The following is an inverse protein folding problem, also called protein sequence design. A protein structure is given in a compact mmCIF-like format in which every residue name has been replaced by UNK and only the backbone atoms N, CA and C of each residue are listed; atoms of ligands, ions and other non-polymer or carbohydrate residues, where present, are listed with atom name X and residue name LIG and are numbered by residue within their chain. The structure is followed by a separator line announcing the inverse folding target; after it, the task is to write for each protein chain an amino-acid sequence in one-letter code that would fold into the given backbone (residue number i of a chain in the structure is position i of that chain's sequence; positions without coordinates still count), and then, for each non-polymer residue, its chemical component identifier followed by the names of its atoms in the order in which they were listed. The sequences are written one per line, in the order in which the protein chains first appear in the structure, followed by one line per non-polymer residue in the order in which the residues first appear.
data_IF_196235613518
#
_entry.id   IF_196235613518
#
_cell.length_a   1.000
_cell.length_b   1.000
_cell.length_c   1.000
_cell.angle_alpha   90.00
_cell.angle_beta   90.00
_cell.angle_gamma   90.00
#
_symmetry.space_group_name_H-M   'P 1'
#
loop_
_entity.id
_entity.type
_entity.pdbx_description
1 polymer ?
#
# COMPACT_ATOMS: atom_id res chain seq x y z
N UNK A 1 7.88 -12.86 2.71
CA UNK A 1 7.02 -12.32 3.37
C UNK A 1 7.28 -12.20 4.71
N UNK A 2 7.29 -11.62 5.78
CA UNK A 2 7.25 -11.62 6.74
C UNK A 2 6.98 -10.26 7.69
N UNK A 3 5.49 -9.58 7.84
CA UNK A 3 5.19 -8.77 8.15
C UNK A 3 4.13 -9.12 9.43
N UNK A 4 3.89 -8.17 10.47
CA UNK A 4 3.17 -8.44 11.38
C UNK A 4 1.94 -8.33 10.46
N UNK A 5 0.56 -8.28 11.25
CA UNK A 5 -1.00 -9.21 10.56
C UNK A 5 -1.01 -9.65 9.12
N UNK A 6 -0.16 -10.75 9.53
CA UNK A 6 -0.39 -11.76 8.47
C UNK A 6 0.37 -11.57 7.44
N UNK A 7 1.24 -10.70 6.53
CA UNK A 7 1.34 -10.02 5.75
C UNK A 7 0.17 -9.59 4.48
N UNK A 8 -1.01 -8.88 5.63
CA UNK A 8 -1.50 -7.99 4.50
C UNK A 8 -1.08 -6.83 4.13
N UNK A 9 -1.31 -6.92 2.09
CA UNK A 9 -1.07 -5.88 1.83
C UNK A 9 -0.91 -4.60 1.46
N UNK A 10 -0.24 -3.85 2.39
CA UNK A 10 -0.12 -2.20 2.62
C UNK A 10 0.48 -1.48 1.21
N UNK A 11 0.19 -0.60 1.53
CA UNK A 11 0.99 0.40 0.11
C UNK A 11 2.68 0.26 0.37
N UNK A 12 3.04 0.22 1.35
CA UNK A 12 4.66 -0.42 1.57
C UNK A 12 5.24 -1.62 1.28
N UNK A 13 4.26 -2.54 1.42
CA UNK A 13 4.43 -3.77 1.45
C UNK A 13 4.60 -3.95 -0.10
N UNK A 14 3.81 -3.42 -1.07
CA UNK A 14 3.34 -3.20 -2.35
C UNK A 14 4.77 -3.20 -3.10
N UNK A 15 4.96 -1.46 -2.54
CA UNK A 15 6.49 -1.02 -3.16
C UNK A 15 7.66 -1.32 -3.00
N UNK A 16 8.03 -2.32 -1.57
CA UNK A 16 8.75 -3.17 -1.44
C UNK A 16 8.95 -3.86 -2.43
N UNK A 17 7.73 -4.88 -2.86
CA UNK A 17 7.62 -6.00 -3.79
C UNK A 17 8.24 -5.29 -5.30
N UNK A 18 7.43 -4.59 -5.23
CA UNK A 18 7.68 -3.67 -6.79
C UNK A 18 9.51 -3.45 -6.81
N UNK A 19 9.39 -2.92 -6.11
CA UNK A 19 11.42 -2.43 -5.88
C UNK A 19 11.75 -3.87 -6.10
N UNK A 20 11.86 -5.07 -5.36
CA UNK A 20 12.45 -6.31 -5.19
C UNK A 20 12.52 -6.62 -6.58
N UNK A 21 11.20 -7.14 -7.66
CA UNK A 21 10.94 -8.09 -8.53
C UNK A 21 11.68 -6.50 -10.17
N UNK A 22 11.33 -5.18 -9.63
CA UNK A 22 12.33 -4.59 -10.55
C UNK A 22 13.62 -4.23 -10.42
N UNK A 23 14.09 -5.12 -9.41
CA UNK A 23 15.71 -6.12 -9.14
C UNK A 23 16.31 -6.53 -9.95
N UNK A 24 15.34 -7.62 -9.56
CA UNK A 24 15.30 -8.94 -9.65
C UNK A 24 15.35 -9.32 -11.75
N UNK A 25 14.06 -8.06 -12.08
CA UNK A 25 13.95 -7.95 -13.72
C UNK A 25 14.92 -7.67 -14.51
N UNK A 26 15.87 -7.20 -13.70
CA UNK A 26 17.14 -6.54 -14.52
C UNK A 26 18.67 -7.10 -14.19
N UNK A 27 18.30 -8.65 -13.85
CA UNK A 27 19.37 -9.01 -13.55
C UNK A 27 19.44 -9.91 -14.27
N UNK A 28 20.04 -10.24 -15.23
CA UNK A 28 20.18 -11.75 -16.27
C UNK A 28 20.51 -13.00 -15.32
N UNK A 29 21.51 -12.99 -14.42
CA UNK A 29 21.68 -13.92 -13.48
C UNK A 29 20.04 -14.84 -12.78
N UNK A 30 19.35 -14.32 -12.55
CA UNK A 30 18.15 -14.35 -12.01
C UNK A 30 17.50 -15.30 -13.46
N UNK A 31 16.72 -15.96 -12.56
CA UNK A 31 16.14 -17.07 -13.55
C UNK A 31 14.73 -17.06 -13.32
N UNK A 32 14.28 -16.67 -11.89
CA UNK A 32 13.19 -16.82 -11.18
C UNK A 32 12.85 -16.30 -9.71
N UNK A 33 11.99 -16.07 -9.89
CA UNK A 33 11.46 -15.54 -8.43
C UNK A 33 11.06 -16.10 -7.46
N UNK A 34 11.17 -16.83 -6.06
CA UNK A 34 10.49 -17.86 -5.16
C UNK A 34 9.58 -16.91 -4.07
N UNK A 35 8.38 -16.38 -4.34
CA UNK A 35 8.04 -15.68 -3.28
C UNK A 35 7.75 -17.03 -1.61
N UNK A 36 7.84 -16.81 -0.27
CA UNK A 36 7.85 -17.25 0.62
C UNK A 36 6.95 -16.72 1.61
N UNK A 37 6.06 -17.16 2.64
CA UNK A 37 5.69 -16.87 3.68
C UNK A 37 6.54 -17.60 4.68
N UNK A 38 6.89 -16.61 6.22
CA UNK A 38 7.28 -17.33 7.24
C UNK A 38 6.05 -17.75 8.36
N UNK A 39 4.94 -17.49 7.42
CA UNK A 39 3.63 -17.87 8.34
C UNK A 39 3.05 -19.66 8.04
N UNK A 40 2.86 -20.34 8.67
CA UNK A 40 3.15 -22.01 7.95
C UNK A 40 1.42 -21.94 7.21
N UNK A 41 0.35 -21.35 8.08
CA UNK A 41 -1.03 -21.71 7.30
C UNK A 41 -1.23 -20.30 5.99
N UNK A 42 -0.65 -19.42 6.21
CA UNK A 42 -0.95 -17.96 5.11
C UNK A 42 -0.10 -17.29 4.17
N UNK A 43 -0.17 -17.16 3.28
CA UNK A 43 1.06 -16.46 2.21
C UNK A 43 0.45 -15.09 2.75
N UNK A 44 -0.30 -14.92 2.31
CA UNK A 44 -0.83 -13.06 2.62
C UNK A 44 -2.50 -13.11 2.84
N UNK A 45 -3.17 -11.93 3.46
CA UNK A 45 -4.79 -11.90 3.56
C UNK A 45 -5.51 -10.97 3.25
N UNK A 46 -4.62 -10.70 1.80
CA UNK A 46 -5.02 -9.93 1.23
C UNK A 46 -4.95 -8.61 1.17
N UNK A 47 -5.44 -7.28 0.66
CA UNK A 47 -5.61 -5.71 0.94
C UNK A 47 -5.19 -5.53 2.66
N UNK A 48 -4.39 -4.43 2.73
CA UNK A 48 -4.76 -3.86 4.25
C UNK A 48 -6.18 -2.59 4.16
N UNK A 49 -7.39 -3.13 4.06
CA UNK A 49 -8.41 -1.87 3.67
C UNK A 49 -7.99 -0.81 4.62
N UNK A 50 -7.51 -1.03 5.74
CA UNK A 50 -7.40 0.32 6.93
C UNK A 50 -6.05 1.28 6.41
N UNK A 51 -5.20 0.54 5.92
CA UNK A 51 -4.10 1.45 5.04
C UNK A 51 -4.74 2.47 3.49
N UNK A 52 -5.78 1.53 3.23
CA UNK A 52 -5.98 2.18 1.70
C UNK A 52 -6.78 3.30 2.18
N UNK A 53 -7.91 2.93 3.00
CA UNK A 53 -9.00 4.03 4.10
C UNK A 53 -8.07 5.50 4.73
N UNK A 54 -6.98 5.03 4.92
CA UNK A 54 -6.24 5.88 5.64
C UNK A 54 -5.62 7.44 4.43
N UNK A 55 -5.14 6.69 3.57
CA UNK A 55 -4.39 7.35 1.92
C UNK A 55 -5.65 7.95 1.53
N UNK A 56 -6.78 7.11 1.20
CA UNK A 56 -8.07 8.00 0.72
C UNK A 56 -8.61 9.35 1.18
N UNK A 57 -8.38 8.94 2.55
CA UNK A 57 -9.02 10.01 3.52
C UNK A 57 -8.04 11.61 3.36
N UNK A 58 -6.79 10.89 3.25
CA UNK A 58 -6.01 11.77 3.44
C UNK A 58 -5.53 12.53 2.10
N UNK A 59 -6.12 11.79 0.75
CA UNK A 59 -5.90 12.41 -0.58
C UNK A 59 -6.89 13.40 -0.45
N UNK A 60 -8.26 13.11 -0.28
CA UNK A 60 -9.33 13.71 -0.39
C UNK A 60 -9.83 14.71 0.61
N UNK A 61 -8.48 14.45 1.50
CA UNK A 61 -8.90 16.06 3.20
C UNK A 61 -8.37 17.60 2.09
N UNK A 62 -7.68 17.78 1.14
CA UNK A 62 -7.61 19.34 0.84
C UNK A 62 -8.55 19.28 -0.11
N UNK A 63 -9.05 18.73 -0.48
CA UNK A 63 -10.77 19.03 -1.47
C UNK A 63 -11.82 18.91 -0.40
N UNK A 64 -11.74 18.70 1.00
CA UNK A 64 -12.44 18.87 1.98
C UNK A 64 -12.16 19.80 2.66
N UNK A 65 -11.05 20.43 2.88
CA UNK A 65 -10.77 21.55 3.57
C UNK A 65 -11.23 23.07 2.61
N UNK A 66 -10.63 22.96 1.15
CA UNK A 66 -10.53 23.90 0.22
C UNK A 66 -12.58 23.78 -0.12
N UNK A 67 -13.32 22.90 0.08
CA UNK A 67 -14.76 22.98 0.26
C UNK A 67 -15.23 23.78 1.28
N UNK A 68 -15.22 23.41 2.31
CA UNK A 68 -15.08 24.01 3.53
C UNK A 68 -14.87 25.49 3.65
N UNK A 69 -13.16 25.98 3.03
CA UNK A 69 -12.85 27.26 3.35
C UNK A 69 -13.95 28.36 2.10
N UNK A 70 -14.05 27.58 0.89
CA UNK A 70 -14.94 28.03 0.11
C UNK A 70 -16.64 27.86 0.35
N UNK A 71 -16.90 27.18 1.34
CA UNK A 71 -18.66 27.61 1.43
C UNK A 71 -18.38 28.49 3.11
N UNK A 72 -17.60 28.32 3.89
CA UNK A 72 -17.18 29.39 4.95
C UNK A 72 -17.31 31.20 4.53
N UNK A 73 -16.00 31.09 3.71
CA UNK A 73 -15.84 32.59 3.12
C UNK A 73 -16.91 32.96 2.15
N UNK A 74 -17.59 32.24 1.13
CA UNK A 74 -18.99 32.43 0.91
C UNK A 74 -20.38 33.13 1.41
N UNK A 75 -19.93 33.06 2.98
CA UNK A 75 -21.28 33.15 3.93
C UNK A 75 -22.28 33.08 4.20
N UNK A 76 -22.00 31.73 4.75
CA UNK A 76 -23.72 31.51 5.36
C UNK A 76 -23.31 32.56 6.68
#
# INVERSE_FOLDING_TARGET
MNRPKVNAMSIELLNDLEQAFNHASKNDDVKGVHLRSNFNSTFSVGADLSDMYARCAKRDRPAIEKFLFDTVARGI
#
